data_IF_191985999608
#
_entry.id   IF_191985999608
#
_cell.length_a   1.000
_cell.length_b   1.000
_cell.length_c   1.000
_cell.angle_alpha   90.00
_cell.angle_beta   90.00
_cell.angle_gamma   90.00
#
_symmetry.space_group_name_H-M   'P 1'
#
loop_
_entity.id
_entity.type
_entity.pdbx_description
1 polymer ?
#
# COMPACT_ATOMS: atom_id res chain seq x y z
N UNK A 1 19.37 10.49 -26.44
CA UNK A 1 19.20 9.80 -24.95
C UNK A 1 17.65 10.33 -24.83
N UNK A 2 16.90 9.41 -24.74
CA UNK A 2 15.55 9.51 -24.47
C UNK A 2 15.22 9.36 -22.29
N UNK A 3 14.68 10.69 -22.04
CA UNK A 3 14.46 10.66 -20.79
C UNK A 3 13.20 9.92 -20.40
N UNK A 4 13.40 8.68 -19.75
CA UNK A 4 12.21 8.08 -19.46
C UNK A 4 11.45 9.11 -18.05
N UNK A 5 10.36 9.16 -17.92
CA UNK A 5 9.57 9.58 -16.83
C UNK A 5 9.64 8.91 -15.83
N UNK A 6 9.80 8.99 -14.45
CA UNK A 6 10.19 8.30 -13.08
C UNK A 6 8.93 8.48 -12.63
N UNK A 7 7.50 7.97 -13.35
CA UNK A 7 6.34 7.71 -13.05
C UNK A 7 6.06 6.23 -12.34
N UNK A 8 5.98 6.16 -11.48
CA UNK A 8 5.63 4.64 -11.01
C UNK A 8 4.07 4.70 -10.31
N UNK A 9 3.12 4.78 -10.92
CA UNK A 9 2.13 4.13 -10.08
C UNK A 9 1.25 2.48 -10.68
N UNK A 10 1.62 2.09 -9.36
CA UNK A 10 0.83 0.57 -9.77
C UNK A 10 -1.07 0.73 -8.77
N UNK A 11 -1.91 0.67 -9.46
CA UNK A 11 -2.98 0.87 -8.55
C UNK A 11 -4.03 -0.76 -9.47
N UNK A 12 -3.66 -1.64 -8.04
CA UNK A 12 -4.70 -2.94 -8.05
C UNK A 12 -5.79 -2.23 -7.54
N UNK A 13 -6.92 -3.21 -7.71
CA UNK A 13 -8.42 -2.92 -7.38
C UNK A 13 -8.41 -1.88 -6.49
N UNK A 14 -9.08 -1.03 -6.50
CA UNK A 14 -8.94 -0.06 -5.06
C UNK A 14 -9.31 -0.69 -4.10
N UNK A 15 -9.33 -0.51 -2.76
CA UNK A 15 -10.09 -0.68 -2.03
C UNK A 15 -11.01 -0.22 -1.57
N UNK A 16 -12.28 -1.27 -1.01
CA UNK A 16 -13.59 -0.52 -0.31
C UNK A 16 -13.64 0.25 0.71
N UNK A 17 -14.53 1.46 0.53
CA UNK A 17 -14.52 2.31 2.06
C UNK A 17 -15.91 1.57 2.36
N UNK A 18 -15.48 1.20 3.75
CA UNK A 18 -16.72 0.47 4.82
C UNK A 18 -17.31 1.37 5.60
N UNK A 19 -18.42 1.56 6.30
CA UNK A 19 -19.95 2.14 6.73
C UNK A 19 -19.53 2.26 8.12
N UNK A 20 -18.40 1.61 8.30
CA UNK A 20 -17.76 1.52 10.11
C UNK A 20 -16.53 0.81 10.06
N UNK A 21 -16.15 1.87 10.89
CA UNK A 21 -14.37 1.72 11.21
C UNK A 21 -14.18 0.50 11.82
N UNK A 22 -13.53 -0.06 11.63
CA UNK A 22 -12.60 -1.66 12.45
C UNK A 22 -11.37 -1.49 12.20
N UNK A 23 -10.93 -2.27 13.57
CA UNK A 23 -8.87 -1.92 13.69
C UNK A 23 -8.52 -0.51 14.63
N UNK A 24 -7.39 -0.93 15.12
CA UNK A 24 -7.32 -0.01 15.79
C UNK A 24 -5.59 0.73 15.46
N UNK A 25 -4.93 -0.25 14.43
CA UNK A 25 -3.40 0.22 13.89
C UNK A 25 -3.67 0.90 13.05
N UNK A 26 -2.51 1.56 12.46
CA UNK A 26 -2.52 2.83 11.25
C UNK A 26 -2.67 4.09 11.86
N UNK A 27 -2.91 4.71 10.80
CA UNK A 27 -3.45 6.48 10.92
C UNK A 27 -3.94 6.31 10.17
N UNK A 28 -4.92 7.48 9.96
CA UNK A 28 -5.69 8.36 9.03
C UNK A 28 -6.70 7.93 8.82
N UNK A 29 -6.73 7.24 7.02
CA UNK A 29 -8.20 6.16 6.88
C UNK A 29 -8.29 4.99 6.61
N UNK A 30 -7.08 4.80 7.63
CA UNK A 30 -6.55 2.89 7.50
C UNK A 30 -8.07 2.19 8.34
N UNK A 31 -8.85 2.73 9.18
CA UNK A 31 -10.22 1.98 10.11
C UNK A 31 -10.99 2.05 8.90
N UNK A 32 -11.25 3.02 7.90
CA UNK A 32 -12.37 2.51 6.97
C UNK A 32 -12.04 2.50 5.60
N UNK A 33 -10.56 1.49 5.82
CA UNK A 33 -10.05 1.13 3.94
C UNK A 33 -10.22 -0.49 4.19
N UNK A 34 -11.29 -1.22 3.41
CA UNK A 34 -10.94 -2.22 3.16
C UNK A 34 -10.30 -3.01 2.13
N UNK A 35 -9.43 -3.81 2.76
CA UNK A 35 -8.64 -4.65 1.44
C UNK A 35 -9.26 -5.80 1.19
N UNK A 36 -10.00 -5.78 0.26
CA UNK A 36 -10.84 -7.14 -0.27
C UNK A 36 -9.69 -8.87 -0.37
N UNK A 37 -8.35 -8.65 -0.60
CA UNK A 37 -7.99 -9.63 -0.55
C UNK A 37 -7.51 -10.11 0.73
N UNK A 38 -6.96 -9.36 2.13
CA UNK A 38 -7.27 -9.84 3.33
C UNK A 38 -8.57 -9.75 3.94
N UNK A 39 -9.82 -9.59 3.54
CA UNK A 39 -10.80 -9.84 3.99
C UNK A 39 -11.29 -8.79 5.29
N UNK A 40 -9.98 -7.56 5.29
CA UNK A 40 -10.11 -7.32 6.36
C UNK A 40 -9.83 -5.15 6.32
N UNK A 41 -10.07 -4.38 7.25
CA UNK A 41 -9.57 -3.17 7.00
C UNK A 41 -8.18 -3.12 7.08
N UNK A 42 -7.55 -1.79 6.71
CA UNK A 42 -6.14 -1.63 6.96
C UNK A 42 -5.08 -1.14 8.08
N UNK A 43 -6.66 -0.98 9.23
CA UNK A 43 -6.18 -0.70 10.65
C UNK A 43 -6.25 -1.95 11.34
N UNK A 44 -6.52 -3.04 10.69
CA UNK A 44 -6.71 -4.85 11.19
C UNK A 44 -5.50 -5.71 10.65
N UNK A 45 -5.16 -4.84 9.42
CA UNK A 45 -3.49 -5.69 9.32
C UNK A 45 -2.44 -5.33 9.99
N UNK A 46 -1.23 -6.05 10.59
CA UNK A 46 -0.42 -5.56 10.75
C UNK A 46 0.38 -5.11 10.33
N UNK A 47 1.59 -4.46 10.84
CA UNK A 47 2.64 -3.60 10.35
C UNK A 47 3.44 -4.33 9.13
N UNK A 48 3.88 -5.50 9.48
CA UNK A 48 4.49 -6.75 8.75
C UNK A 48 3.07 -6.54 7.75
N UNK A 49 1.93 -6.94 7.60
CA UNK A 49 1.22 -7.50 6.27
C UNK A 49 1.11 -6.14 5.56
N UNK A 50 1.01 -5.43 6.44
CA UNK A 50 0.58 -3.82 5.48
C UNK A 50 1.82 -3.60 4.57
N UNK A 51 3.20 -3.58 5.25
CA UNK A 51 3.85 -3.54 4.85
C UNK A 51 4.52 -4.33 3.71
N UNK A 52 3.70 -5.20 3.23
CA UNK A 52 4.65 -6.09 2.30
C UNK A 52 3.38 -5.74 1.27
N UNK A 53 2.36 -5.56 1.14
CA UNK A 53 0.85 -5.07 0.36
C UNK A 53 0.88 -3.70 0.02
N UNK A 54 1.65 -2.87 0.56
CA UNK A 54 0.76 -1.48 0.50
C UNK A 54 1.88 -0.68 -0.71
N UNK A 55 1.17 0.29 -0.91
CA UNK A 55 1.75 1.04 -2.17
C UNK A 55 3.56 1.79 -1.98
N UNK A 56 3.45 2.19 -0.78
CA UNK A 56 4.34 2.67 -0.11
C UNK A 56 5.65 1.31 0.41
N UNK A 57 5.23 0.17 0.34
CA UNK A 57 5.93 -0.92 0.67
C UNK A 57 6.80 -1.33 -0.59
N UNK A 58 5.75 -1.57 -1.71
CA UNK A 58 6.00 -2.14 -2.80
C UNK A 58 7.10 -0.24 -3.95
N UNK A 59 6.37 0.49 -3.40
CA UNK A 59 7.36 1.77 -3.94
C UNK A 59 8.80 1.48 -3.25
N UNK A 60 9.09 1.64 -2.28
CA UNK A 60 10.29 1.65 -1.66
C UNK A 60 11.06 0.36 -2.11
N UNK A 61 10.14 -1.01 -2.01
CA UNK A 61 10.97 -1.93 -2.75
C UNK A 61 12.15 -1.84 -4.20
N UNK A 62 11.09 -1.16 -5.09
CA UNK A 62 11.51 -0.60 -6.35
C UNK A 62 12.45 0.57 -6.09
N UNK A 63 13.03 1.42 -5.39
CA UNK A 63 13.18 2.40 -5.08
C UNK A 63 14.37 1.78 -4.61
N UNK A 64 14.79 0.99 -3.74
CA UNK A 64 16.14 -0.01 -3.17
C UNK A 64 16.40 -0.57 -4.50
N UNK A 65 15.93 -1.51 -5.10
CA UNK A 65 16.09 -1.79 -6.84
C UNK A 65 17.36 -0.85 -7.51
N UNK A 66 16.22 0.34 -7.77
CA UNK A 66 17.16 0.95 -8.55
C UNK A 66 18.69 1.73 -7.70
N UNK A 67 18.51 1.23 -6.55
CA UNK A 67 19.94 2.20 -5.69
C UNK A 67 21.12 0.96 -5.66
N UNK A 68 20.84 -0.51 -5.91
CA UNK A 68 21.62 -1.04 -5.78
C UNK A 68 22.00 -1.74 -7.43
N UNK A 69 21.56 -1.07 -8.38
CA UNK A 69 21.87 -1.32 -9.61
C UNK A 69 21.91 -0.15 -10.41
N UNK A 70 22.34 1.19 -9.66
CA UNK A 70 22.92 2.35 -10.31
C UNK A 70 24.67 2.30 -9.86
#
# INVERSE_FOLDING_TARGET
MPKIPRRWCATAAGPVITRQAAGHDGFGYDPIFFVPSEGKTAAELSREEKSAISHRGQALKLLLEALRNG
#
